data_IF_145315542339
#
_entry.id   IF_145315542339
#
_cell.length_a   1.000
_cell.length_b   1.000
_cell.length_c   1.000
_cell.angle_alpha   90.00
_cell.angle_beta   90.00
_cell.angle_gamma   90.00
#
_symmetry.space_group_name_H-M   'P 1'
#
loop_
_entity.id
_entity.type
_entity.pdbx_description
1 polymer ?
#
# COMPACT_ATOMS: atom_id res chain seq x y z
N UNK A 1 8.08 -13.49 9.14
CA UNK A 1 6.93 -13.89 9.07
C UNK A 1 7.36 -15.62 8.34
N UNK A 2 6.78 -16.99 8.57
CA UNK A 2 7.68 -17.91 8.35
C UNK A 2 6.56 -18.36 6.59
N UNK A 3 6.86 -18.88 5.84
CA UNK A 3 6.74 -19.50 4.73
C UNK A 3 5.19 -20.56 5.10
N UNK A 4 4.64 -20.63 6.40
CA UNK A 4 3.71 -21.44 6.93
C UNK A 4 2.44 -19.78 6.61
N UNK A 5 3.10 -18.88 6.71
CA UNK A 5 1.93 -18.09 6.97
C UNK A 5 1.60 -17.59 5.24
N UNK A 6 2.10 -17.29 4.47
CA UNK A 6 2.10 -17.05 3.31
C UNK A 6 1.27 -18.07 2.66
N UNK A 7 1.41 -19.54 3.00
CA UNK A 7 0.56 -20.89 2.53
C UNK A 7 -0.59 -20.64 2.80
N UNK A 8 -0.91 -20.60 4.34
CA UNK A 8 -2.01 -20.51 5.04
C UNK A 8 -3.12 -19.40 3.90
N UNK A 9 -2.82 -18.29 3.78
CA UNK A 9 -2.83 -17.25 3.28
C UNK A 9 -3.29 -17.71 1.92
N UNK A 10 -2.72 -18.52 1.44
CA UNK A 10 -2.61 -18.91 -0.53
C UNK A 10 -3.78 -19.97 -0.38
N UNK A 11 -3.88 -20.57 0.38
CA UNK A 11 -5.23 -21.84 0.75
C UNK A 11 -6.49 -21.23 0.91
N UNK A 12 -6.30 -20.33 2.02
CA UNK A 12 -7.24 -19.46 1.69
C UNK A 12 -8.27 -18.80 0.52
N UNK A 13 -7.20 -18.63 -0.17
CA UNK A 13 -7.69 -18.08 -1.33
C UNK A 13 -7.58 -19.56 -2.74
N UNK A 14 -7.61 -20.63 -2.68
CA UNK A 14 -7.22 -21.33 -3.41
C UNK A 14 -8.60 -21.94 -2.98
N UNK A 15 -9.23 -22.18 -1.91
CA UNK A 15 -10.51 -22.83 -1.48
C UNK A 15 -11.55 -21.81 -2.44
N UNK A 16 -11.54 -20.84 -2.65
CA UNK A 16 -12.30 -19.94 -4.02
C UNK A 16 -11.86 -20.22 -5.23
N UNK A 17 -10.66 -20.75 -5.79
CA UNK A 17 -10.04 -20.91 -7.00
C UNK A 17 -10.69 -22.10 -8.03
N UNK A 18 -11.86 -21.16 -8.48
CA UNK A 18 -12.85 -22.24 -9.64
C UNK A 18 -11.88 -22.52 -11.10
N UNK A 19 -12.18 -22.99 -11.76
CA UNK A 19 -11.62 -23.37 -13.23
C UNK A 19 -12.11 -22.10 -14.05
N UNK A 20 -11.33 -21.19 -14.99
CA UNK A 20 -11.91 -19.94 -15.43
C UNK A 20 -12.24 -20.05 -16.98
N UNK A 21 -12.24 -21.54 -17.04
CA UNK A 21 -13.05 -22.08 -18.47
C UNK A 21 -12.87 -21.26 -19.95
N UNK A 22 -13.87 -20.20 -20.07
CA UNK A 22 -13.58 -19.28 -21.66
C UNK A 22 -13.40 -17.91 -20.65
N UNK A 23 -13.86 -17.68 -19.59
CA UNK A 23 -13.44 -16.25 -19.31
C UNK A 23 -11.88 -15.64 -18.98
N UNK A 24 -11.82 -14.48 -19.60
CA UNK A 24 -10.69 -13.72 -19.19
C UNK A 24 -10.02 -13.96 -18.44
N UNK A 25 -8.77 -14.27 -17.80
CA UNK A 25 -7.99 -14.43 -16.55
C UNK A 25 -7.10 -12.91 -16.63
N UNK A 26 -7.31 -12.83 -15.72
CA UNK A 26 -6.24 -11.50 -14.86
C UNK A 26 -5.50 -12.06 -13.55
N UNK A 27 -4.26 -11.87 -13.85
CA UNK A 27 -3.24 -12.72 -12.84
C UNK A 27 -2.77 -11.36 -12.06
N UNK A 28 -3.71 -11.57 -10.50
CA UNK A 28 -2.87 -10.79 -9.46
C UNK A 28 -1.88 -11.10 -8.90
N UNK A 29 -1.02 -10.71 -8.61
CA UNK A 29 0.16 -10.52 -7.73
C UNK A 29 0.31 -9.66 -6.57
N UNK A 30 0.13 -10.10 -5.28
CA UNK A 30 0.33 -9.12 -4.09
C UNK A 30 0.61 -9.42 -3.13
N UNK A 31 1.50 -8.80 -2.41
CA UNK A 31 2.09 -8.76 -1.51
C UNK A 31 1.19 -9.74 0.04
N UNK A 32 1.46 -10.68 0.54
CA UNK A 32 0.74 -11.40 1.31
C UNK A 32 0.51 -10.65 3.36
N UNK A 33 1.47 -10.02 3.20
CA UNK A 33 1.04 -8.73 4.48
C UNK A 33 0.62 -7.27 3.36
N UNK A 34 0.46 -7.18 2.32
CA UNK A 34 -0.04 -6.05 1.98
C UNK A 34 -1.62 -6.02 2.01
N UNK A 35 -2.47 -4.85 2.14
CA UNK A 35 -3.87 -4.94 2.87
C UNK A 35 -4.93 -4.83 1.51
N UNK A 36 -4.75 -4.60 0.20
CA UNK A 36 -5.50 -5.32 -0.82
C UNK A 36 -5.67 -6.38 -1.16
N UNK A 37 -4.97 -7.90 -0.09
CA UNK A 37 -5.18 -9.06 -0.16
C UNK A 37 -6.78 -9.77 0.18
N UNK A 38 -7.60 -8.84 1.00
CA UNK A 38 -8.52 -8.28 1.90
C UNK A 38 -9.38 -8.21 0.94
N UNK A 39 -9.22 -7.59 -0.01
CA UNK A 39 -10.38 -7.06 -1.10
C UNK A 39 -10.44 -8.28 -2.19
N UNK A 40 -9.23 -8.58 -2.51
CA UNK A 40 -8.98 -9.68 -3.57
C UNK A 40 -9.47 -11.29 -3.12
N UNK A 41 -9.37 -11.66 -1.62
CA UNK A 41 -10.12 -12.30 -0.99
C UNK A 41 -11.80 -12.43 -1.08
N UNK A 42 -12.29 -11.01 -1.12
CA UNK A 42 -13.32 -11.12 -1.06
C UNK A 42 -14.07 -11.15 -2.06
N UNK A 43 -13.44 -10.42 -3.24
CA UNK A 43 -14.01 -10.69 -4.64
C UNK A 43 -14.06 -12.13 -5.24
N UNK A 44 -12.81 -13.28 -4.53
CA UNK A 44 -12.93 -14.46 -5.04
C UNK A 44 -14.24 -15.52 -3.88
N UNK A 45 -14.37 -15.14 -2.70
CA UNK A 45 -15.08 -15.83 -1.89
C UNK A 45 -16.73 -15.53 -1.90
N UNK A 46 -16.93 -14.16 -2.72
CA UNK A 46 -18.33 -13.96 -3.11
C UNK A 46 -18.66 -13.87 -4.75
N UNK A 47 -17.20 -14.76 -5.77
CA UNK A 47 -17.93 -14.80 -7.00
C UNK A 47 -17.75 -13.59 -7.74
N UNK A 48 -17.60 -12.60 -7.06
CA UNK A 48 -17.63 -10.93 -7.61
C UNK A 48 -16.41 -10.94 -9.65
N UNK A 49 -15.97 -11.68 -9.40
CA UNK A 49 -14.90 -12.16 -10.74
C UNK A 49 -15.73 -12.08 -11.31
N UNK A 50 -16.47 -13.31 -11.25
CA UNK A 50 -17.51 -14.14 -12.52
C UNK A 50 -18.42 -13.50 -12.48
N UNK A 51 -18.99 -13.03 -11.52
CA UNK A 51 -20.43 -12.19 -11.67
C UNK A 51 -19.87 -10.95 -12.99
N UNK A 52 -18.72 -10.09 -12.70
CA UNK A 52 -18.50 -9.32 -13.39
C UNK A 52 -17.79 -9.79 -15.00
N UNK A 53 -17.86 -11.66 -15.01
CA UNK A 53 -16.92 -11.97 -16.38
C UNK A 53 -16.00 -11.88 -16.51
N UNK A 54 -15.07 -12.35 -15.36
CA UNK A 54 -14.16 -12.30 -15.76
C UNK A 54 -13.40 -13.49 -14.52
N UNK A 55 -12.49 -14.01 -14.74
CA UNK A 55 -11.53 -14.48 -14.00
C UNK A 55 -9.93 -14.08 -13.54
N UNK A 56 -10.30 -13.75 -11.47
CA UNK A 56 -9.13 -13.54 -11.08
C UNK A 56 -8.24 -14.59 -10.52
N UNK A 57 -7.38 -14.36 -11.41
CA UNK A 57 -6.02 -15.39 -10.39
C UNK A 57 -5.04 -14.95 -9.70
N UNK A 58 -5.55 -14.91 -8.70
CA UNK A 58 -4.86 -14.29 -7.07
C UNK A 58 -3.57 -15.38 -6.81
N UNK A 59 -2.02 -14.65 -6.23
CA UNK A 59 -1.08 -15.29 -6.14
C UNK A 59 -0.25 -14.27 -5.33
N UNK A 60 -0.06 -14.98 -3.72
CA UNK A 60 0.21 -14.17 -2.55
C UNK A 60 1.87 -13.96 -2.80
N UNK A 61 2.99 -13.23 -2.85
CA UNK A 61 3.96 -13.01 -2.60
C UNK A 61 4.94 -12.38 -1.53
N UNK A 62 5.90 -12.93 -1.10
CA UNK A 62 7.04 -11.92 -0.56
C UNK A 62 6.79 -10.57 -0.45
N UNK A 63 7.48 -9.86 0.89
CA UNK A 63 7.72 -8.25 0.49
C UNK A 63 8.87 -7.98 0.69
N UNK A 64 9.70 -8.94 0.39
CA UNK A 64 11.31 -8.53 0.45
C UNK A 64 11.43 -7.96 -1.28
N UNK A 65 12.39 -7.06 -0.65
CA UNK A 65 13.12 -6.47 -1.93
C UNK A 65 13.75 -7.46 -3.04
N UNK A 66 13.60 -7.59 -4.01
CA UNK A 66 14.10 -8.41 -5.55
C UNK A 66 15.00 -6.98 -6.61
N UNK A 67 16.05 -7.60 -6.02
CA UNK A 67 17.12 -6.31 -6.91
C UNK A 67 16.90 -4.66 -6.34
N UNK A 68 16.22 -4.56 -5.20
CA UNK A 68 15.49 -3.08 -5.09
C UNK A 68 14.59 -2.55 -5.47
N UNK A 69 14.04 -3.60 -6.13
CA UNK A 69 12.60 -3.19 -6.43
C UNK A 69 11.64 -4.19 -5.82
N UNK A 70 9.89 -3.71 -5.71
CA UNK A 70 9.51 -4.80 -4.57
C UNK A 70 9.25 -5.75 -5.47
N UNK A 71 8.92 -7.23 -5.08
CA UNK A 71 8.88 -8.45 -5.46
C UNK A 71 7.34 -8.06 -6.38
N UNK A 72 6.15 -7.20 -6.05
CA UNK A 72 5.42 -7.25 -6.98
C UNK A 72 5.33 -6.59 -8.18
N UNK A 73 6.46 -5.69 -8.71
CA UNK A 73 6.80 -4.74 -9.72
C UNK A 73 7.53 -5.34 -10.52
N UNK A 74 8.77 -6.62 -9.95
CA UNK A 74 9.60 -7.52 -10.54
C UNK A 74 8.21 -8.51 -11.43
N UNK A 75 7.66 -8.83 -10.70
CA UNK A 75 6.25 -10.08 -11.19
C UNK A 75 5.31 -8.99 -12.55
N UNK A 76 5.27 -7.85 -12.54
CA UNK A 76 5.05 -7.64 -13.66
C UNK A 76 5.35 -6.68 -14.54
N UNK A 77 6.64 -6.61 -14.52
CA UNK A 77 7.61 -6.14 -15.29
C UNK A 77 8.08 -7.73 -16.06
N UNK A 78 8.41 -8.39 -15.75
CA UNK A 78 8.25 -10.28 -16.22
C UNK A 78 7.32 -10.73 -16.95
N UNK A 79 6.15 -10.06 -17.11
CA UNK A 79 4.60 -10.43 -17.48
C UNK A 79 4.53 -11.70 -16.69
N UNK A 80 4.55 -11.98 -15.10
CA UNK A 80 4.21 -12.98 -14.37
C UNK A 80 2.77 -11.92 -13.62
N UNK A 81 2.59 -10.97 -13.92
CA UNK A 81 1.37 -10.53 -13.25
C UNK A 81 0.83 -9.75 -14.30
N UNK A 82 -0.38 -9.30 -14.18
CA UNK A 82 -1.69 -8.19 -14.89
C UNK A 82 -2.18 -7.21 -14.13
N UNK A 83 -2.10 -7.50 -12.60
CA UNK A 83 -2.28 -7.09 -11.92
C UNK A 83 -1.64 -6.34 -10.63
N UNK A 84 -1.06 -5.32 -10.11
CA UNK A 84 0.05 -5.65 -9.02
C UNK A 84 -0.83 -4.05 -7.95
N UNK A 85 -0.63 -3.69 -6.77
CA UNK A 85 -0.46 -2.49 -6.27
C UNK A 85 1.16 -1.92 -5.77
N UNK A 86 1.17 -0.62 -5.99
CA UNK A 86 1.99 0.26 -5.84
C UNK A 86 1.90 1.77 -5.07
N UNK A 87 2.20 2.21 -4.56
CA UNK A 87 2.47 3.63 -4.62
C UNK A 87 2.79 4.59 -5.75
N UNK A 88 2.21 5.80 -5.76
CA UNK A 88 2.34 6.44 -7.22
C UNK A 88 3.59 6.67 -7.58
N UNK A 89 4.64 7.36 -6.72
CA UNK A 89 5.43 8.07 -6.14
C UNK A 89 6.66 7.07 -6.94
N UNK A 90 6.26 5.27 -6.60
CA UNK A 90 7.44 4.56 -7.34
C UNK A 90 7.05 4.49 -8.18
N UNK A 91 5.54 4.16 -9.08
CA UNK A 91 5.06 4.07 -10.08
C UNK A 91 5.61 5.53 -11.22
N UNK A 92 5.86 6.63 -10.64
CA UNK A 92 6.40 7.96 -11.61
C UNK A 92 7.86 7.56 -11.67
N UNK A 93 8.57 7.14 -11.00
CA UNK A 93 10.31 6.56 -10.92
C UNK A 93 10.17 5.07 -11.78
N UNK A 94 9.56 4.38 -11.11
CA UNK A 94 9.44 3.05 -12.43
C UNK A 94 9.16 3.37 -14.49
N UNK A 95 7.91 4.12 -14.17
CA UNK A 95 7.70 4.96 -15.78
C UNK A 95 9.15 5.57 -16.46
N UNK A 96 9.51 6.41 -15.14
CA UNK A 96 10.49 7.65 -15.70
C UNK A 96 12.00 6.85 -16.30
N UNK A 97 11.91 5.41 -15.99
CA UNK A 97 13.17 4.72 -16.18
C UNK A 97 12.55 3.47 -17.02
N UNK A 98 11.23 3.85 -18.07
CA UNK A 98 10.83 3.27 -19.14
C UNK A 98 10.15 2.13 -19.25
N UNK A 99 9.58 1.89 -17.59
CA UNK A 99 8.81 0.35 -17.22
C UNK A 99 7.44 0.41 -17.75
N UNK A 100 6.87 -0.36 -18.74
CA UNK A 100 5.31 -0.93 -18.81
C UNK A 100 4.73 -1.02 -17.82
N UNK A 101 3.98 0.12 -17.52
CA UNK A 101 3.45 0.38 -16.34
C UNK A 101 2.65 1.67 -16.17
N UNK A 102 1.26 1.09 -15.83
CA UNK A 102 0.12 2.42 -15.30
C UNK A 102 -1.14 2.28 -14.31
N UNK A 103 -1.00 3.16 -13.75
CA UNK A 103 -2.38 3.10 -12.67
C UNK A 103 -3.52 3.19 -13.37
N UNK A 104 -4.17 2.41 -12.84
CA UNK A 104 -6.16 2.02 -13.22
C UNK A 104 -6.93 2.25 -12.42
N UNK A 105 -6.67 2.38 -10.94
CA UNK A 105 -7.69 2.55 -10.15
C UNK A 105 -7.00 2.60 -8.76
N UNK A 106 -7.92 3.83 -8.05
CA UNK A 106 -7.12 4.03 -6.55
C UNK A 106 -7.06 2.97 -5.82
N UNK A 107 -6.32 2.97 -4.35
CA UNK A 107 -6.76 1.91 -3.69
C UNK A 107 -6.62 2.27 -2.17
N UNK A 108 -5.66 3.31 -1.94
CA UNK A 108 -5.74 3.79 -0.70
C UNK A 108 -5.10 5.18 -0.63
N UNK A 109 -5.41 6.00 0.57
CA UNK A 109 -4.80 7.50 0.94
C UNK A 109 -3.71 7.52 1.65
N UNK A 110 -3.61 6.27 2.21
CA UNK A 110 -1.76 5.85 3.21
C UNK A 110 -2.06 4.71 3.46
N UNK A 111 -0.63 3.92 4.21
CA UNK A 111 -0.13 2.89 3.97
C UNK A 111 0.59 2.77 5.61
N UNK A 112 0.16 3.38 7.05
CA UNK A 112 0.80 2.85 8.09
C UNK A 112 1.06 4.60 8.60
N UNK A 113 2.02 4.25 9.59
CA UNK A 113 2.00 5.45 10.72
C UNK A 113 3.88 5.11 11.63
N UNK A 114 4.08 6.10 12.10
CA UNK A 114 4.90 6.04 12.70
C UNK A 114 4.76 5.87 14.02
N UNK A 115 5.30 4.46 14.40
CA UNK A 115 5.36 3.68 15.44
C UNK A 115 6.66 3.31 16.78
N UNK A 116 6.23 3.63 18.01
CA UNK A 116 7.36 3.68 18.83
C UNK A 116 7.00 2.67 20.16
N UNK A 117 8.12 2.50 21.00
CA UNK A 117 7.91 1.91 22.30
C UNK A 117 6.81 2.87 22.78
N UNK A 118 5.74 2.52 23.99
CA UNK A 118 5.11 3.28 24.81
C UNK A 118 5.81 4.00 25.80
N UNK A 119 6.85 4.37 25.81
CA UNK A 119 7.76 4.74 27.27
C UNK A 119 8.99 5.59 26.16
N UNK A 120 8.47 5.73 24.89
CA UNK A 120 9.39 6.51 23.63
C UNK A 120 9.35 8.02 24.58
N UNK A 121 10.49 8.87 23.91
CA UNK A 121 10.58 10.69 24.41
C UNK A 121 10.34 10.73 22.83
N UNK A 122 9.91 10.21 21.76
CA UNK A 122 9.24 10.82 20.22
C UNK A 122 7.58 10.76 20.27
N UNK A 123 7.45 12.03 20.72
CA UNK A 123 5.87 12.78 20.26
C UNK A 123 5.74 12.96 19.16
N UNK A 124 6.47 13.28 17.94
CA UNK A 124 6.05 13.72 17.11
C UNK A 124 7.33 13.82 15.63
N UNK A 125 7.26 14.71 14.93
CA UNK A 125 8.16 14.88 14.01
C UNK A 125 9.42 15.70 14.49
N UNK A 126 9.42 16.33 15.22
CA UNK A 126 10.46 17.36 15.88
C UNK A 126 11.41 16.63 16.87
N UNK A 127 10.96 14.87 17.07
CA UNK A 127 11.88 14.21 18.13
C UNK A 127 12.45 13.24 16.87
N UNK A 128 12.58 13.20 15.88
CA UNK A 128 13.17 12.35 14.93
C UNK A 128 14.35 12.22 15.70
N UNK A 129 14.95 13.71 15.39
CA UNK A 129 16.66 13.61 15.11
C UNK A 129 17.14 13.39 16.29
N UNK A 130 18.25 12.47 16.25
CA UNK A 130 18.67 11.88 17.04
C UNK A 130 18.82 10.35 17.20
N UNK A 131 17.55 9.83 16.47
CA UNK A 131 17.37 8.77 16.47
C UNK A 131 17.49 7.87 15.65
N UNK A 132 17.14 6.53 15.86
CA UNK A 132 17.57 6.00 14.85
C UNK A 132 15.62 5.36 14.27
N UNK A 133 15.37 5.49 13.32
CA UNK A 133 14.58 5.53 12.47
C UNK A 133 14.30 4.27 11.40
N UNK A 134 13.30 2.96 11.89
CA UNK A 134 13.56 1.80 10.87
C UNK A 134 12.69 2.41 9.13
N UNK A 135 12.97 2.34 8.04
CA UNK A 135 12.27 2.34 6.84
C UNK A 135 12.45 0.97 6.18
N UNK A 136 11.64 0.64 5.44
CA UNK A 136 11.67 -0.29 4.75
C UNK A 136 13.05 -0.07 2.90
N UNK A 137 13.25 1.32 2.63
CA UNK A 137 13.87 1.57 1.97
C UNK A 137 14.11 3.44 1.90
N UNK A 138 15.43 3.90 1.49
CA UNK A 138 14.93 5.52 1.39
C UNK A 138 14.38 6.04 0.39
N UNK A 139 14.19 5.22 -0.31
CA UNK A 139 12.93 5.84 -1.56
C UNK A 139 11.58 4.94 -1.23
N UNK A 140 11.61 4.91 -0.22
CA UNK A 140 9.56 4.04 0.80
C UNK A 140 8.67 5.87 0.40
N UNK A 141 7.99 5.95 0.39
CA UNK A 141 6.62 7.12 0.40
C UNK A 141 6.50 7.11 1.88
N UNK A 142 6.65 6.35 2.74
CA UNK A 142 6.56 7.20 4.70
C UNK A 142 7.58 7.63 4.62
N UNK A 143 8.55 7.50 4.20
CA UNK A 143 10.24 8.41 4.92
C UNK A 143 10.00 9.67 3.60
N UNK A 144 9.74 9.80 2.32
CA UNK A 144 9.40 10.87 1.59
C UNK A 144 8.45 11.55 2.35
N UNK A 145 7.61 11.52 2.86
CA UNK A 145 6.20 12.20 3.32
C UNK A 145 6.91 12.77 4.48
N UNK A 146 7.27 11.97 5.36
CA UNK A 146 7.90 12.16 6.46
C UNK A 146 8.98 13.40 6.34
N UNK A 147 9.72 13.49 5.37
CA UNK A 147 10.95 14.23 5.23
C UNK A 147 10.07 15.35 4.93
N UNK A 148 9.36 15.62 3.83
CA UNK A 148 8.47 16.57 3.10
C UNK A 148 7.92 17.29 4.62
N UNK A 149 7.45 16.35 4.94
CA UNK A 149 6.76 16.81 6.62
C UNK A 149 7.55 18.04 7.64
N UNK A 150 8.34 17.54 7.62
CA UNK A 150 9.89 17.91 9.14
C UNK A 150 10.39 19.36 7.80
N UNK A 151 10.86 18.87 6.69
CA UNK A 151 10.99 20.49 6.12
C UNK A 151 10.06 21.20 5.97
N UNK A 152 8.96 21.48 5.49
CA UNK A 152 7.63 22.07 5.56
C UNK A 152 7.56 23.26 6.55
N UNK A 153 7.27 21.92 7.46
CA UNK A 153 6.53 22.23 8.82
C UNK A 153 7.86 22.90 9.94
N UNK A 154 8.65 22.22 10.19
CA UNK A 154 9.94 21.99 11.11
C UNK A 154 11.07 23.24 10.52
N UNK A 155 11.93 23.19 9.32
CA UNK A 155 12.63 23.65 8.93
C UNK A 155 13.98 22.29 8.63
N UNK A 156 13.76 21.23 9.00
CA UNK A 156 14.96 20.15 8.64
C UNK A 156 14.67 18.75 8.28
N UNK A 157 15.97 18.16 7.74
CA UNK A 157 15.47 16.86 7.05
C UNK A 157 16.14 15.81 7.90
N UNK A 158 14.93 15.03 8.33
CA UNK A 158 15.21 13.79 9.28
C UNK A 158 16.50 13.00 8.86
N UNK A 159 17.01 12.95 7.02
CA UNK A 159 17.61 12.29 6.47
C UNK A 159 18.83 12.81 7.01
N UNK A 160 18.95 13.68 7.35
CA UNK A 160 20.62 14.30 7.46
C UNK A 160 20.80 14.29 9.31
N UNK A 161 19.63 14.50 10.17
CA UNK A 161 19.73 14.42 11.73
C UNK A 161 19.14 13.53 12.47
N UNK A 162 18.31 12.74 11.91
CA UNK A 162 18.01 11.15 12.32
C UNK A 162 19.10 9.94 11.80
N UNK A 163 18.54 8.58 12.37
CA UNK A 163 19.94 7.75 11.49
C UNK A 163 18.84 6.76 11.17
N UNK A 164 18.32 6.53 9.78
CA UNK A 164 17.40 6.15 9.22
C UNK A 164 17.94 4.77 8.57
N UNK A 165 17.46 3.20 9.15
CA UNK A 165 18.00 1.86 9.06
C UNK A 165 16.60 1.07 8.20
N UNK A 166 17.49 0.70 7.23
CA UNK A 166 16.76 0.46 5.86
C UNK A 166 16.21 -1.52 6.51
N UNK A 167 15.27 -1.54 6.63
CA UNK A 167 14.90 -2.81 7.23
C UNK A 167 14.70 -4.32 5.47
N UNK A 168 14.53 -3.58 4.78
CA UNK A 168 13.91 -4.63 3.24
C UNK A 168 12.74 -4.84 3.42
N UNK A 169 11.82 -4.66 4.79
CA UNK A 169 10.96 -5.41 4.30
C UNK A 169 10.15 -4.48 5.59
N UNK A 170 8.54 -5.04 5.71
CA UNK A 170 7.27 -4.93 7.19
C UNK A 170 7.56 -5.52 7.89
N UNK A 171 8.10 -6.75 7.52
CA UNK A 171 8.72 -7.87 8.75
C UNK A 171 9.86 -7.26 9.34
N UNK A 172 10.05 -6.81 8.91
CA UNK A 172 12.04 -6.48 9.41
C UNK A 172 11.84 -5.35 10.19
N UNK A 173 10.85 -4.32 9.72
CA UNK A 173 10.78 -3.22 10.36
C UNK A 173 9.96 -3.62 11.65
N UNK A 174 9.23 -4.52 12.26
CA UNK A 174 8.65 -5.29 13.21
C UNK A 174 9.81 -6.21 13.69
N UNK A 175 10.31 -6.53 12.85
CA UNK A 175 11.70 -7.28 13.78
C UNK A 175 12.65 -6.13 14.31
N UNK A 176 13.09 -5.26 13.97
CA UNK A 176 13.98 -4.25 13.91
C UNK A 176 13.51 -3.13 15.67
N UNK A 177 12.59 -3.32 15.31
CA UNK A 177 10.99 -2.32 16.89
C UNK A 177 11.22 -3.45 18.22
N UNK A 178 11.24 -4.47 17.85
CA UNK A 178 11.12 -5.49 18.81
C UNK A 178 12.37 -6.13 19.24
N UNK A 179 13.33 -5.72 18.53
CA UNK A 179 14.69 -6.13 19.36
C UNK A 179 15.38 -5.03 19.48
N UNK A 180 14.85 -3.78 19.55
CA UNK A 180 15.34 -2.13 20.00
C UNK A 180 16.60 -2.09 19.05
N UNK A 181 16.71 -2.28 17.70
CA UNK A 181 17.41 -1.49 16.73
C UNK A 181 17.21 -0.55 16.18
N UNK A 182 16.52 -0.18 16.62
CA UNK A 182 15.30 1.16 16.18
C UNK A 182 14.65 1.59 17.43
N UNK A 183 14.54 3.21 17.04
CA UNK A 183 14.06 3.76 18.19
C UNK A 183 12.44 3.77 17.87
N UNK A 184 12.49 3.89 16.59
CA UNK A 184 10.68 4.22 15.96
C UNK A 184 11.09 3.04 14.47
N UNK A 185 10.02 3.25 14.24
CA UNK A 185 9.43 2.17 12.73
C UNK A 185 8.38 3.33 11.81
N UNK A 186 9.09 3.71 10.52
CA UNK A 186 7.64 3.85 9.92
C UNK A 186 6.94 2.41 9.28
N UNK A 187 5.57 2.15 9.88
CA UNK A 187 5.26 0.45 9.64
C UNK A 187 4.23 0.85 8.94
N UNK A 188 3.48 -0.21 8.44
CA UNK A 188 2.80 0.19 6.92
C UNK A 188 1.41 -0.43 7.95
N UNK A 189 0.21 0.35 7.50
CA UNK A 189 -1.11 -0.35 7.84
C UNK A 189 -1.11 -2.24 6.81
N UNK A 190 -1.74 -3.19 7.27
CA UNK A 190 -2.39 -3.57 8.58
C UNK A 190 -1.71 -3.64 9.91
N UNK A 191 -0.29 -3.38 9.77
CA UNK A 191 0.69 -4.11 11.03
C UNK A 191 0.35 -2.77 12.21
N UNK A 192 0.28 -1.96 11.92
CA UNK A 192 0.08 -0.98 13.09
C UNK A 192 -0.68 -1.19 14.11
N UNK A 193 -2.19 -1.77 13.60
CA UNK A 193 -3.18 -1.98 14.79
C UNK A 193 -2.58 -3.55 15.11
N UNK A 194 -2.04 -4.62 14.30
CA UNK A 194 -1.47 -5.84 14.98
C UNK A 194 -0.67 -5.65 15.84
N UNK A 195 0.62 -4.74 15.88
CA UNK A 195 1.50 -4.15 16.88
C UNK A 195 1.08 -3.42 18.33
N UNK A 196 0.33 -2.42 17.95
CA UNK A 196 -0.32 -1.29 19.16
C UNK A 196 -1.35 -2.18 19.97
N UNK A 197 -2.17 -2.85 19.42
CA UNK A 197 -3.24 -3.85 20.28
C UNK A 197 -2.49 -4.88 21.02
N UNK A 198 -1.01 -5.45 21.24
CA UNK A 198 -0.44 -6.63 21.12
C UNK A 198 0.88 -6.48 22.30
N UNK A 199 1.45 -5.28 21.83
CA UNK A 199 3.08 -4.83 22.45
C UNK A 199 2.58 -3.77 23.42
N UNK A 200 4.08 -3.42 23.87
CA UNK A 200 4.04 -1.56 24.33
C UNK A 200 4.40 -0.62 23.41
N UNK A 201 3.34 -0.66 22.34
CA UNK A 201 3.69 0.24 21.06
C UNK A 201 2.37 1.25 21.12
N UNK A 202 2.66 2.07 20.85
CA UNK A 202 1.91 3.32 20.06
C UNK A 202 1.76 3.43 18.88
N UNK A 203 1.02 3.85 18.13
CA UNK A 203 1.33 5.34 16.85
C UNK A 203 1.25 6.18 17.08
N UNK A 204 2.55 6.88 17.18
CA UNK A 204 2.79 8.30 17.31
C UNK A 204 2.12 8.96 16.46
N UNK A 205 2.02 8.82 14.92
CA UNK A 205 1.53 9.42 13.98
C UNK A 205 1.15 9.14 13.03
N UNK A 206 -0.05 8.95 12.57
CA UNK A 206 -0.13 8.40 11.40
C UNK A 206 -0.02 8.60 9.69
N UNK A 207 0.34 8.37 9.04
CA UNK A 207 0.73 8.82 7.93
C UNK A 207 0.00 9.97 7.05
N UNK A 208 -1.30 9.21 7.26
CA UNK A 208 -2.83 9.90 6.59
C UNK A 208 -2.94 11.33 6.91
N UNK A 209 -2.48 12.21 8.41
CA UNK A 209 -2.32 13.09 8.73
C UNK A 209 -1.11 14.02 8.01
N UNK A 210 -0.22 13.04 7.36
CA UNK A 210 0.79 14.05 6.54
C UNK A 210 0.49 14.26 5.34
N UNK A 211 -0.68 13.34 5.01
CA UNK A 211 -0.96 13.07 3.07
C UNK A 211 -2.11 14.10 3.78
N UNK A 212 -2.64 14.66 4.15
CA UNK A 212 -3.16 15.54 4.51
C UNK A 212 -3.05 17.14 4.68
N UNK A 213 -2.07 17.18 5.64
CA UNK A 213 -1.55 18.63 5.72
C UNK A 213 -0.41 19.03 4.21
N UNK A 214 -0.27 18.08 3.34
CA UNK A 214 1.09 18.38 2.59
C UNK A 214 0.15 18.53 1.43
N UNK A 215 -1.13 17.65 1.13
CA UNK A 215 -1.60 18.23 0.20
C UNK A 215 -2.91 19.16 -0.14
N UNK A 216 -2.96 19.81 1.35
CA UNK A 216 -3.56 21.32 1.55
C UNK A 216 -4.97 20.68 0.88
N UNK A 217 -5.49 20.20 0.97
CA UNK A 217 -7.03 19.21 0.60
C UNK A 217 -7.48 18.84 1.41
N UNK A 218 -8.92 18.67 1.88
CA UNK A 218 -10.18 18.13 2.90
C UNK A 218 -10.07 16.49 1.69
N UNK A 219 -10.05 16.86 0.50
CA UNK A 219 -10.31 15.36 -0.34
C UNK A 219 -9.36 14.13 -0.20
N UNK A 220 -10.11 12.83 -0.07
CA UNK A 220 -9.01 11.86 0.40
C UNK A 220 -8.51 11.28 -1.26
N UNK A 221 -6.99 11.97 -1.14
CA UNK A 221 -6.05 11.67 -2.70
C UNK A 221 -5.39 10.37 -2.13
N UNK A 222 -5.19 9.23 -3.44
CA UNK A 222 -4.73 8.19 -3.05
C UNK A 222 -3.49 8.15 -2.99
N UNK A 223 -2.21 7.29 -2.47
CA UNK A 223 -0.87 7.22 -2.35
C UNK A 223 -1.05 6.20 -3.03
N UNK A 224 -1.45 4.70 -2.75
CA UNK A 224 -1.47 3.20 -3.52
C UNK A 224 -2.92 3.05 -4.37
N UNK A 225 -2.22 2.44 -5.57
CA UNK A 225 -3.19 2.43 -6.76
C UNK A 225 -2.83 0.93 -7.36
N UNK A 226 -4.00 0.42 -7.82
CA UNK A 226 -3.96 -0.47 -8.67
C UNK A 226 -3.04 0.00 -10.15
N UNK A 227 -2.13 -0.72 -11.04
CA UNK A 227 -1.62 -0.73 -11.81
C UNK A 227 -1.26 -2.13 -12.65
N UNK A 228 -1.93 -1.56 -13.81
CA UNK A 228 -1.00 -3.01 -15.13
C UNK A 228 -0.18 -2.73 -15.89
N UNK A 229 0.26 -3.48 -16.95
CA UNK A 229 1.18 -2.93 -18.17
C UNK A 229 0.41 -1.83 -19.12
N UNK A 230 0.89 -1.12 -19.75
CA UNK A 230 -0.11 -0.65 -20.92
C UNK A 230 -0.46 -1.30 -21.98
N UNK A 231 0.81 -1.95 -22.17
CA UNK A 231 0.30 -3.34 -23.22
C UNK A 231 -0.95 -4.53 -23.11
N UNK A 232 -0.86 -4.65 -21.56
CA UNK A 232 -1.95 -5.46 -21.01
C UNK A 232 -3.47 -4.40 -21.06
N UNK A 233 -3.11 -3.31 -20.80
CA UNK A 233 -4.52 -2.27 -21.12
C UNK A 233 -4.95 -2.57 -22.16
N UNK A 234 -3.47 -1.70 -23.38
CA UNK A 234 -4.60 -1.60 -24.53
C UNK A 234 -5.13 -3.19 -25.50
N UNK A 235 -4.44 -4.53 -24.75
CA UNK A 235 -5.16 -5.30 -25.36
C UNK A 235 -6.31 -6.40 -24.87
N UNK A 236 -6.23 -6.06 -23.47
CA UNK A 236 -7.48 -6.18 -22.47
C UNK A 236 -8.60 -4.89 -22.17
N UNK A 237 -8.68 -4.28 -21.83
CA UNK A 237 -9.42 -3.04 -21.74
C UNK A 237 -10.75 -3.33 -20.68
N UNK A 238 -11.39 -4.48 -21.73
CA UNK A 238 -12.81 -4.63 -20.61
C UNK A 238 -12.55 -5.92 -20.09
N UNK A 239 -11.36 -6.38 -19.57
CA UNK A 239 -11.19 -7.21 -18.38
C UNK A 239 -10.36 -5.90 -17.13
N UNK A 240 -10.04 -5.10 -17.52
CA UNK A 240 -9.31 -3.55 -16.29
C UNK A 240 -10.75 -3.37 -16.23
N UNK A 241 -12.15 -2.66 -16.80
CA UNK A 241 -12.63 -2.67 -16.54
C UNK A 241 -13.54 -3.30 -15.51
N UNK A 242 -13.58 -4.56 -16.00
CA UNK A 242 -14.55 -5.44 -14.86
C UNK A 242 -13.90 -5.96 -13.50
N UNK A 243 -12.73 -5.50 -13.48
CA UNK A 243 -11.55 -5.48 -12.64
C UNK A 243 -12.34 -4.39 -11.48
N UNK A 244 -12.50 -2.91 -11.69
CA UNK A 244 -12.36 -1.88 -11.72
C UNK A 244 -13.60 -2.28 -10.88
N UNK A 245 -14.82 -2.79 -11.55
CA UNK A 245 -16.72 -2.27 -11.19
C UNK A 245 -16.45 -3.79 -9.82
N UNK A 246 -16.20 -5.21 -10.18
CA UNK A 246 -15.35 -5.88 -9.30
C UNK A 246 -15.24 -5.87 -7.89
N UNK A 247 -14.05 -4.53 -7.81
CA UNK A 247 -13.60 -4.22 -6.62
C UNK A 247 -14.41 -2.78 -6.23
N UNK A 248 -15.04 -2.01 -6.61
CA UNK A 248 -16.23 -1.14 -6.62
C UNK A 248 -16.99 -2.10 -5.48
N UNK A 249 -17.65 -2.72 -6.27
CA UNK A 249 -18.69 -3.69 -5.37
C UNK A 249 -18.08 -4.04 -4.13
N UNK A 250 -16.74 -5.02 -3.89
CA UNK A 250 -16.30 -5.67 -2.83
C UNK A 250 -16.61 -4.15 -1.87
N UNK A 251 -15.29 -3.14 -2.03
CA UNK A 251 -15.48 -2.04 -1.24
C UNK A 251 -17.07 -1.69 -0.20
N UNK A 252 -17.57 -1.67 -1.38
CA UNK A 252 -19.17 -1.75 -0.80
C UNK A 252 -20.11 -2.30 0.21
N UNK A 253 -19.28 -4.24 -0.01
CA UNK A 253 -19.86 -5.00 0.60
C UNK A 253 -18.69 -4.99 1.95
N UNK A 254 -17.50 -4.51 1.95
CA UNK A 254 -16.57 -5.02 3.16
C UNK A 254 -17.01 -3.35 3.71
N UNK A 255 -17.57 -1.90 3.34
CA UNK A 255 -18.35 -1.20 4.02
C UNK A 255 -19.39 -1.56 5.11
N UNK A 256 -20.33 -2.33 4.50
CA UNK A 256 -21.78 -2.62 4.45
C UNK A 256 -22.00 -4.38 5.56
N UNK A 257 -21.12 -5.11 5.72
CA UNK A 257 -21.06 -5.93 6.16
C UNK A 257 -19.82 -6.50 6.90
N UNK A 258 -20.18 -6.58 8.25
CA UNK A 258 -19.28 -6.67 9.14
C UNK A 258 -18.20 -8.04 9.78
N UNK A 259 -19.29 -9.29 8.98
CA UNK A 259 -19.40 -10.56 9.14
C UNK A 259 -17.98 -11.07 8.45
N UNK A 260 -17.82 -10.12 7.09
CA UNK A 260 -16.71 -10.72 6.23
C UNK A 260 -15.50 -10.21 7.00
N UNK A 261 -15.54 -9.13 7.81
CA UNK A 261 -14.23 -8.70 8.59
C UNK A 261 -13.48 -9.79 9.35
N UNK A 262 -14.89 -10.05 9.93
CA UNK A 262 -14.71 -11.68 10.99
C UNK A 262 -14.06 -12.34 10.29
N UNK A 263 -14.74 -13.28 9.04
CA UNK A 263 -13.78 -14.08 8.17
C UNK A 263 -12.63 -13.86 7.47
N UNK A 264 -12.14 -12.35 7.35
CA UNK A 264 -10.96 -12.02 6.84
C UNK A 264 -9.89 -11.98 8.03
N UNK A 265 -10.52 -12.13 9.14
CA UNK A 265 -9.46 -11.61 10.48
C UNK A 265 -8.94 -13.66 10.14
N UNK A 266 -10.15 -13.96 10.69
CA UNK A 266 -9.96 -15.71 10.74
C UNK A 266 -8.74 -16.22 9.79
N UNK A 267 -9.06 -16.17 8.43
CA UNK A 267 -8.35 -16.90 6.81
C UNK A 267 -7.05 -15.76 6.85
N UNK A 268 -6.97 -14.43 6.98
CA UNK A 268 -5.43 -13.63 6.37
C UNK A 268 -4.69 -13.03 7.20
N UNK A 269 -5.41 -12.31 8.61
CA UNK A 269 -4.81 -12.11 9.86
C UNK A 269 -3.82 -12.95 10.53
N UNK A 270 -2.54 -12.56 10.62
CA UNK A 270 -1.70 -13.57 11.89
C UNK A 270 -2.23 -13.57 13.03
N UNK A 271 -3.21 -12.75 12.90
CA UNK A 271 -3.91 -12.57 14.55
C UNK A 271 -5.67 -12.31 14.38
N UNK A 272 -6.79 -13.24 14.75
CA UNK A 272 -7.65 -13.03 14.87
C UNK A 272 -8.41 -12.42 15.99
N UNK A 273 -7.93 -11.67 16.86
CA UNK A 273 -8.80 -11.16 18.18
C UNK A 273 -9.37 -10.05 17.43
N UNK A 274 -10.44 -10.20 17.98
CA UNK A 274 -11.68 -9.20 17.32
C UNK A 274 -11.68 -7.69 17.38
N UNK A 275 -10.34 -7.66 18.76
CA UNK A 275 -9.77 -6.00 18.79
C UNK A 275 -9.03 -5.27 17.38
N UNK A 276 -8.41 -6.58 17.05
CA UNK A 276 -7.46 -5.81 16.30
C UNK A 276 -7.74 -6.07 14.77
N UNK A 277 -9.19 -7.05 14.62
CA UNK A 277 -9.83 -6.98 13.49
C UNK A 277 -10.40 -6.22 12.86
N UNK A 278 -11.37 -5.46 14.20
CA UNK A 278 -12.07 -4.00 14.49
C UNK A 278 -10.86 -2.71 13.90
N UNK A 279 -9.92 -2.92 14.49
CA UNK A 279 -8.96 -1.45 14.17
C UNK A 279 -8.56 -1.31 12.85
N UNK A 280 -8.24 -3.06 12.45
CA UNK A 280 -7.72 -2.79 10.59
C UNK A 280 -8.82 -2.75 9.88
N UNK A 281 -10.15 -2.92 10.08
CA UNK A 281 -11.56 -2.38 9.42
C UNK A 281 -11.50 -1.31 9.62
N UNK A 282 -11.80 -0.33 10.57
CA UNK A 282 -11.74 0.75 10.69
C UNK A 282 -10.68 1.84 10.32
N UNK A 283 -9.36 1.12 10.29
CA UNK A 283 -8.34 2.18 9.82
C UNK A 283 -8.80 1.81 8.11
N UNK A 284 -8.73 0.31 7.29
CA UNK A 284 -9.17 0.31 5.93
C UNK A 284 -10.32 1.64 5.53
N UNK A 285 -11.61 1.82 6.19
CA UNK A 285 -12.74 2.42 5.93
C UNK A 285 -12.38 3.96 5.82
N UNK A 286 -11.41 4.40 6.85
CA UNK A 286 -10.91 5.65 6.96
C UNK A 286 -9.44 5.66 5.48
N UNK A 287 -8.86 4.85 5.31
CA UNK A 287 -7.75 4.76 3.93
C UNK A 287 -8.90 4.79 2.62
N UNK A 288 -9.65 3.85 2.15
CA UNK A 288 -10.38 3.61 1.33
C UNK A 288 -10.51 4.75 0.46
N UNK A 289 -9.78 4.77 -0.88
CA UNK A 289 -9.94 5.87 -2.15
C UNK A 289 -10.96 5.39 -3.10
N UNK A 290 -12.49 6.25 -3.17
CA UNK A 290 -13.24 5.52 -4.56
C UNK A 290 -13.35 6.50 -5.78
N UNK A 291 -13.06 8.00 -5.61
CA UNK A 291 -12.89 8.83 -6.39
C UNK A 291 -11.23 8.44 -7.51
N UNK A 292 -11.51 8.17 -8.37
CA UNK A 292 -10.59 8.32 -9.59
C UNK A 292 -11.26 9.07 -10.69
N UNK A 293 -11.13 10.50 -10.60
CA UNK A 293 -11.61 11.34 -11.97
C UNK A 293 -10.32 11.98 -11.59
N UNK A 294 -10.64 13.36 -12.64
CA UNK A 294 -9.66 14.05 -13.28
C UNK A 294 -9.28 15.05 -11.88
N UNK A 295 -9.92 15.51 -11.19
CA UNK A 295 -10.24 16.26 -9.68
C UNK A 295 -9.30 15.45 -8.84
N UNK A 296 -8.99 14.06 -8.57
CA UNK A 296 -8.29 13.39 -7.97
C UNK A 296 -6.80 13.42 -8.27
N UNK A 297 -6.84 12.92 -9.98
CA UNK A 297 -5.13 12.84 -10.41
C UNK A 297 -4.59 14.41 -10.40
N UNK A 298 -5.24 15.36 -10.52
CA UNK A 298 -4.79 16.46 -10.30
C UNK A 298 -4.25 16.78 -9.00
N UNK A 299 -4.87 16.54 -8.17
CA UNK A 299 -4.82 16.53 -6.55
C UNK A 299 -3.46 15.57 -6.49
N UNK A 300 -3.27 14.45 -6.99
CA UNK A 300 -2.09 13.58 -6.32
C UNK A 300 -0.66 14.19 -7.77
N UNK A 301 -1.54 14.96 -8.46
CA UNK A 301 -0.18 15.49 -9.34
C UNK A 301 0.37 17.20 -8.59
N UNK A 302 -0.79 17.67 -8.18
CA UNK A 302 0.10 18.81 -6.71
C UNK A 302 0.41 18.40 -6.11
N UNK A 303 0.36 17.32 -5.38
CA UNK A 303 1.11 16.70 -4.34
C UNK A 303 2.10 16.33 -4.78
N UNK A 304 2.51 15.88 -5.44
CA UNK A 304 3.85 15.33 -6.21
C UNK A 304 4.48 16.35 -5.88
N UNK A 305 4.24 17.75 -7.22
CA UNK A 305 4.67 19.02 -7.27
C UNK A 305 5.43 19.57 -5.80
N UNK A 306 4.32 19.42 -4.88
CA UNK A 306 4.97 19.93 -3.37
C UNK A 306 5.61 18.98 -2.83
N UNK A 307 5.61 17.68 -3.20
CA UNK A 307 6.62 16.96 -2.41
C UNK A 307 8.05 16.83 -2.85
N UNK A 308 8.13 17.59 -4.37
CA UNK A 308 9.18 18.00 -4.97
C UNK A 308 9.90 18.96 -4.73
N UNK A 309 8.83 19.92 -4.87
CA UNK A 309 9.73 21.55 -4.34
C UNK A 309 10.34 21.92 -2.57
N UNK A 310 9.62 21.19 -2.24
CA UNK A 310 9.86 20.36 -0.39
C UNK A 310 11.07 19.62 -0.27
N UNK A 311 11.07 18.63 -0.93
CA UNK A 311 12.14 17.45 -0.08
C UNK A 311 13.17 17.10 -1.45
N UNK A 312 12.91 17.43 -2.40
CA UNK A 312 13.68 17.82 -3.65
C UNK A 312 13.42 16.38 -4.66
N UNK A 313 14.29 16.24 -6.16
CA UNK A 313 14.25 15.08 -6.84
C UNK A 313 15.39 14.07 -5.98
N UNK A 314 15.94 14.12 -5.42
CA UNK A 314 16.24 12.99 -5.29
C UNK A 314 16.36 12.49 -4.33
N UNK A 315 15.25 13.07 -2.95
CA UNK A 315 14.35 12.23 -1.75
C UNK A 315 12.85 11.34 -2.82
N UNK A 316 12.73 12.15 -3.77
CA UNK A 316 11.02 10.88 -4.12
C UNK A 316 12.30 10.24 -5.71
N UNK A 317 13.45 10.07 -5.64
CA UNK A 317 13.90 9.45 -7.02
C UNK A 317 13.72 9.75 -8.25
N UNK A 318 12.74 10.64 -8.58
CA UNK A 318 12.45 11.31 -9.97
C UNK A 318 11.75 12.81 -9.89
N UNK A 319 12.18 13.67 -11.19
CA UNK A 319 11.55 14.64 -11.36
C UNK A 319 10.74 14.84 -11.54
N UNK A 320 9.27 14.66 -12.27
CA UNK A 320 8.12 14.44 -12.54
C UNK A 320 7.48 13.68 -12.66
N UNK A 321 6.22 13.60 -12.64
CA UNK A 321 5.25 12.44 -13.13
C UNK A 321 5.42 12.33 -14.70
N UNK A 322 5.52 10.94 -14.93
CA UNK A 322 5.98 10.89 -16.51
C UNK A 322 4.20 10.57 -17.39
N UNK A 323 4.07 11.52 -18.29
CA UNK A 323 2.83 11.69 -19.25
C UNK A 323 2.09 10.29 -18.93
N UNK A 324 0.66 10.09 -19.10
CA UNK A 324 0.13 8.52 -19.05
C UNK A 324 0.34 7.83 -18.02
N UNK A 325 0.65 7.90 -16.61
CA UNK A 325 1.14 7.54 -15.37
C UNK A 325 -0.35 7.14 -15.21
N UNK A 326 -1.39 7.97 -14.99
CA UNK A 326 -2.72 7.71 -14.98
C UNK A 326 -3.88 7.40 -15.95
N UNK A 327 -4.67 6.50 -16.19
CA UNK A 327 -5.70 6.23 -16.81
C UNK A 327 -6.90 6.19 -15.47
N UNK A 328 -7.35 7.92 -16.12
CA UNK A 328 -9.02 7.35 -15.57
C UNK A 328 -9.86 6.85 -16.43
N UNK A 329 -10.95 5.94 -16.01
CA UNK A 329 -11.96 4.87 -16.42
C UNK A 329 -11.53 4.44 -17.83
N UNK A 330 -10.15 3.09 -17.58
CA UNK A 330 -9.75 2.39 -17.83
C UNK A 330 -10.44 1.77 -18.88
#
# INVERSE_FOLDING_TARGET
MSTDTIERQQAALDEHHDDPGDLPVMRARFEHNGSPRYMLYTIKRLGLDREHGFHLDVQLVSDELEGGMETVEARLQDGDADLIDIDYISTARERAEGADIVAVHPYGRTVGGLVAPEDTDIEGLTDLSGHRIGVVRRLDKNWILTRAACREYHGFDPDETATPVEAGSKVGLTRMLHDGEVDAVLQFWPIVPEITERGPYCEVLPMSELVQRLSGTDRKLPISTFLTSETYLAEHPETVRKFTDAYRDVVDRLVAEDDLWEEIGERLMTYDDPGIVRAVRDGWQDMVVRDWDEETIEGMERLFDHLLDVAGPEALGVEHIPEGTFRPNP
#
